data_IF_051720370467
#
_entry.id   IF_051720370467
#
_cell.length_a   1.000
_cell.length_b   1.000
_cell.length_c   1.000
_cell.angle_alpha   90.00
_cell.angle_beta   90.00
_cell.angle_gamma   90.00
#
_symmetry.space_group_name_H-M   'P 1'
#
loop_
_entity.id
_entity.type
_entity.pdbx_description
1 polymer ?
#
# COMPACT_ATOMS: atom_id res chain seq x y z
N UNK A 1 -12.14 14.73 25.35
CA UNK A 1 -11.74 13.69 24.87
C UNK A 1 -10.36 14.24 24.35
N UNK A 2 -10.26 15.33 23.09
CA UNK A 2 -9.25 16.18 23.20
C UNK A 2 -8.15 17.04 24.19
N UNK A 3 -8.72 17.57 24.67
CA UNK A 3 -8.84 18.56 25.95
C UNK A 3 -8.21 17.91 26.65
N UNK A 4 -8.75 16.35 27.27
CA UNK A 4 -8.31 15.37 27.96
C UNK A 4 -6.86 15.06 27.78
N UNK A 5 -6.93 14.38 26.23
CA UNK A 5 -5.34 14.52 26.03
C UNK A 5 -4.22 15.26 26.23
N UNK A 6 -4.90 16.71 25.72
CA UNK A 6 -3.81 17.72 25.76
C UNK A 6 -3.23 18.18 27.42
N UNK A 7 -4.24 17.81 28.28
CA UNK A 7 -3.99 17.73 30.01
C UNK A 7 -3.37 16.81 30.28
N UNK A 8 -3.34 15.69 29.80
CA UNK A 8 -2.72 14.16 30.02
C UNK A 8 -1.16 14.24 29.28
N UNK A 9 -0.83 14.99 28.16
CA UNK A 9 0.09 15.14 27.64
C UNK A 9 1.04 16.26 28.32
N UNK A 10 0.44 17.44 28.72
CA UNK A 10 0.81 18.35 29.96
C UNK A 10 1.75 17.68 30.97
N UNK A 11 1.22 16.76 31.38
CA UNK A 11 1.41 16.06 32.75
C UNK A 11 3.20 15.33 32.57
N UNK A 12 3.22 14.61 31.35
CA UNK A 12 4.18 14.15 30.74
C UNK A 12 5.37 15.44 30.22
N UNK A 13 5.12 16.12 30.12
CA UNK A 13 6.15 17.48 29.81
C UNK A 13 5.76 17.59 28.03
N UNK A 14 4.66 16.76 27.22
CA UNK A 14 4.42 17.05 25.76
C UNK A 14 3.74 18.12 26.14
N UNK A 15 3.42 18.76 24.51
CA UNK A 15 2.34 19.59 24.07
C UNK A 15 1.93 19.10 22.71
N UNK A 16 1.24 19.44 22.51
CA UNK A 16 0.08 19.04 21.36
C UNK A 16 0.09 20.06 20.16
N UNK A 17 0.84 19.38 18.69
CA UNK A 17 1.10 20.36 17.97
C UNK A 17 -0.47 20.49 16.66
N UNK A 18 -0.96 22.15 17.35
CA UNK A 18 -1.94 22.30 16.95
C UNK A 18 -1.81 22.84 15.08
N UNK A 19 -0.58 22.96 14.94
CA UNK A 19 -0.90 23.26 13.08
C UNK A 19 -0.81 21.46 12.30
N UNK A 20 -0.29 20.37 12.83
CA UNK A 20 -0.48 18.86 12.36
C UNK A 20 -1.57 18.45 12.80
N UNK A 21 -1.95 18.80 13.45
CA UNK A 21 -3.82 18.32 14.44
C UNK A 21 -4.77 18.90 14.05
N UNK A 22 -5.50 17.73 12.78
CA UNK A 22 -6.59 18.09 12.21
C UNK A 22 -7.90 17.34 12.56
N UNK A 23 -8.79 17.86 12.00
CA UNK A 23 -10.16 16.01 12.28
C UNK A 23 -10.90 16.55 11.28
N UNK A 24 -11.67 15.26 11.17
CA UNK A 24 -12.18 15.02 10.23
C UNK A 24 -13.67 14.80 10.55
N UNK A 25 -14.85 15.17 9.62
CA UNK A 25 -16.14 15.23 10.82
C UNK A 25 -16.78 14.28 9.49
N UNK A 26 -17.61 13.27 10.05
CA UNK A 26 -18.80 12.97 8.95
C UNK A 26 -20.08 13.68 8.75
N UNK A 27 -21.13 13.41 8.04
CA UNK A 27 -22.03 14.07 7.12
C UNK A 27 -23.07 14.36 8.77
N UNK A 28 -22.92 13.98 9.84
CA UNK A 28 -24.11 13.99 10.93
C UNK A 28 -23.41 14.84 11.88
N UNK A 29 -21.85 15.35 11.79
CA UNK A 29 -21.80 16.37 12.53
C UNK A 29 -22.07 17.51 12.20
N UNK A 30 -22.15 18.47 13.56
CA UNK A 30 -22.62 19.99 12.90
C UNK A 30 -21.24 20.41 12.48
N UNK A 31 -21.72 21.93 11.58
CA UNK A 31 -21.25 22.90 11.52
C UNK A 31 -20.20 23.81 12.12
N UNK A 32 -20.18 22.97 13.76
CA UNK A 32 -19.70 24.43 14.21
C UNK A 32 -18.29 24.04 14.36
N UNK A 33 -17.25 24.93 14.56
CA UNK A 33 -15.78 25.08 14.22
C UNK A 33 -15.08 24.38 16.06
N UNK A 34 -14.47 23.14 15.67
CA UNK A 34 -13.84 23.02 16.99
C UNK A 34 -12.77 23.71 17.45
N UNK A 35 -12.80 23.89 18.81
CA UNK A 35 -11.75 24.51 19.10
C UNK A 35 -11.22 24.14 20.71
N UNK A 36 -9.66 24.15 20.65
CA UNK A 36 -8.83 23.65 21.51
C UNK A 36 -8.30 24.80 22.73
N UNK A 37 -8.11 25.38 23.50
CA UNK A 37 -7.39 26.41 24.33
C UNK A 37 -7.88 27.68 23.76
N UNK A 38 -9.05 27.69 22.64
CA UNK A 38 -9.55 29.75 21.91
C UNK A 38 -8.77 29.39 20.88
N UNK A 39 -8.05 28.08 20.55
CA UNK A 39 -7.40 27.79 19.01
C UNK A 39 -8.56 27.13 18.39
N UNK A 40 -8.36 27.05 16.93
CA UNK A 40 -9.16 26.33 15.95
C UNK A 40 -8.79 25.23 15.60
N UNK A 41 -9.12 24.34 15.76
CA UNK A 41 -8.36 23.14 14.93
C UNK A 41 -9.06 22.84 13.35
N UNK A 42 -8.06 22.88 12.46
CA UNK A 42 -8.35 22.77 11.06
C UNK A 42 -8.90 21.46 10.92
N UNK A 43 -10.14 21.29 10.15
CA UNK A 43 -11.01 20.32 9.38
C UNK A 43 -10.32 19.89 8.11
N UNK A 44 -10.19 18.19 7.54
CA UNK A 44 -9.49 18.10 6.62
C UNK A 44 -10.60 16.98 5.84
N UNK A 45 -10.68 16.52 4.92
CA UNK A 45 -11.68 16.08 4.21
C UNK A 45 -10.67 14.48 3.54
N UNK A 46 -9.45 14.32 4.19
CA UNK A 46 -8.39 13.32 3.93
C UNK A 46 -7.74 13.84 4.92
N UNK A 47 -6.87 12.44 5.59
CA UNK A 47 -5.15 12.61 6.03
C UNK A 47 -4.72 11.39 6.13
N UNK A 48 -3.15 11.43 5.31
CA UNK A 48 -2.05 10.55 5.82
C UNK A 48 -1.67 10.23 7.01
N UNK A 49 -1.93 8.94 7.36
CA UNK A 49 -1.65 8.04 8.48
C UNK A 49 -0.86 7.52 8.06
N UNK A 50 0.70 7.10 8.71
CA UNK A 50 1.58 5.75 8.38
C UNK A 50 1.43 5.35 6.62
N UNK A 51 1.49 6.30 5.90
CA UNK A 51 1.41 5.99 4.53
C UNK A 51 0.44 6.02 4.23
N UNK A 52 -1.27 5.82 4.52
CA UNK A 52 -2.29 5.71 4.25
C UNK A 52 -3.20 7.08 4.39
N UNK A 53 -3.97 7.00 3.47
CA UNK A 53 -4.76 8.34 2.90
C UNK A 53 -5.98 7.56 4.22
N UNK A 54 -6.64 8.11 4.64
CA UNK A 54 -7.52 7.75 5.58
C UNK A 54 -8.73 9.11 5.17
N UNK A 55 -10.16 8.51 4.27
CA UNK A 55 -10.99 9.80 4.36
C UNK A 55 -12.19 8.67 4.35
N UNK A 56 -13.37 9.96 4.46
CA UNK A 56 -14.71 9.00 4.62
C UNK A 56 -15.61 8.19 3.97
N UNK A 57 -15.08 7.78 2.22
CA UNK A 57 -15.19 7.52 1.74
C UNK A 57 -14.79 5.86 1.58
N UNK A 58 -13.40 5.75 2.43
CA UNK A 58 -12.94 4.51 1.94
C UNK A 58 -12.58 4.39 0.55
N UNK A 59 -12.37 5.83 -0.11
CA UNK A 59 -12.24 5.21 -1.59
C UNK A 59 -10.52 4.19 -2.05
N UNK A 60 -10.86 3.12 -2.52
CA UNK A 60 -9.94 2.79 -3.32
C UNK A 60 -8.76 2.83 -4.25
N UNK A 61 -8.84 3.64 -5.15
CA UNK A 61 -8.71 4.67 -6.05
C UNK A 61 -7.10 5.43 -5.79
N UNK A 62 -7.21 6.27 -5.16
CA UNK A 62 -6.12 7.24 -4.75
C UNK A 62 -4.98 6.14 -3.77
N UNK A 63 -5.09 5.71 -2.82
CA UNK A 63 -5.01 4.50 -2.40
C UNK A 63 -4.39 3.90 -3.73
N UNK A 64 -4.64 3.02 -4.82
CA UNK A 64 -4.44 2.21 -5.46
C UNK A 64 -3.56 3.16 -6.66
N UNK A 65 -3.16 4.32 -6.85
CA UNK A 65 -2.34 5.04 -6.99
C UNK A 65 -0.54 5.30 -6.54
N UNK A 66 -1.07 5.10 -5.25
CA UNK A 66 0.30 5.57 -4.45
C UNK A 66 1.01 4.29 -4.20
N UNK A 67 0.74 2.80 -4.31
CA UNK A 67 1.37 2.07 -3.95
C UNK A 67 1.68 1.14 -5.06
N UNK A 68 1.09 1.47 -6.41
CA UNK A 68 1.75 1.26 -7.72
C UNK A 68 3.12 2.13 -7.88
N UNK A 69 2.92 3.40 -7.30
CA UNK A 69 4.17 4.50 -7.32
C UNK A 69 5.56 3.70 -6.76
N UNK A 70 4.48 2.96 -5.11
CA UNK A 70 5.92 3.03 -4.53
C UNK A 70 6.58 1.53 -4.76
N UNK A 71 5.68 0.65 -5.16
CA UNK A 71 6.57 -0.92 -5.77
C UNK A 71 7.13 -0.39 -7.31
N UNK A 72 6.91 0.56 -8.10
CA UNK A 72 7.47 1.30 -9.37
C UNK A 72 8.90 1.30 -9.36
N UNK A 73 9.45 1.75 -8.25
CA UNK A 73 10.33 2.32 -7.65
C UNK A 73 11.51 1.28 -7.35
N UNK A 74 11.31 0.25 -6.49
CA UNK A 74 11.98 -0.80 -6.36
C UNK A 74 12.20 -1.18 -7.56
N UNK A 75 10.81 -1.97 -8.52
CA UNK A 75 10.92 -2.63 -9.55
C UNK A 75 11.90 -2.23 -11.07
N UNK A 76 11.75 -0.94 -11.00
CA UNK A 76 12.69 -0.34 -12.00
C UNK A 76 13.93 -0.05 -11.24
N UNK A 77 14.43 -0.15 -10.90
CA UNK A 77 15.93 -0.14 -9.92
C UNK A 77 16.23 -1.45 -10.21
N UNK A 78 15.77 -2.67 -10.01
CA UNK A 78 15.81 -3.60 -10.24
C UNK A 78 15.61 -4.54 -11.46
N UNK A 79 15.06 -3.84 -12.53
CA UNK A 79 14.68 -4.50 -14.03
C UNK A 79 15.85 -4.80 -14.47
N UNK A 80 16.53 -4.10 -14.37
CA UNK A 80 17.36 -4.87 -15.27
C UNK A 80 18.50 -6.20 -14.75
N UNK A 81 19.14 -5.75 -13.53
CA UNK A 81 19.51 -7.07 -12.60
C UNK A 81 18.20 -7.83 -12.54
N UNK A 82 17.20 -7.92 -12.24
CA UNK A 82 16.40 -9.02 -12.84
C UNK A 82 16.62 -9.93 -14.64
N UNK A 83 16.54 -8.89 -15.39
CA UNK A 83 16.19 -9.41 -16.64
C UNK A 83 17.72 -10.30 -16.88
N UNK A 84 18.92 -9.46 -16.73
CA UNK A 84 19.85 -10.39 -16.98
C UNK A 84 20.70 -11.51 -16.31
N UNK A 85 19.57 -12.01 -14.81
CA UNK A 85 19.80 -12.97 -14.17
C UNK A 85 19.17 -14.28 -14.82
N UNK A 86 20.00 -15.28 -14.88
CA UNK A 86 19.79 -16.54 -15.53
C UNK A 86 19.22 -17.58 -14.43
N UNK A 87 19.71 -17.42 -13.22
CA UNK A 87 18.81 -18.05 -12.10
C UNK A 87 17.88 -17.94 -11.66
N UNK A 88 16.88 -18.63 -12.18
CA UNK A 88 15.83 -18.78 -11.66
C UNK A 88 15.17 -18.31 -10.47
N UNK A 89 16.03 -19.06 -9.63
CA UNK A 89 15.70 -18.99 -7.62
C UNK A 89 15.90 -18.06 -7.47
N UNK A 90 17.56 -17.21 -7.72
CA UNK A 90 18.45 -16.04 -7.51
C UNK A 90 17.10 -14.69 -8.09
N UNK A 91 16.87 -14.84 -8.89
CA UNK A 91 16.08 -14.18 -9.68
C UNK A 91 14.92 -13.57 -9.06
N UNK A 92 13.93 -15.37 -8.77
CA UNK A 92 12.83 -15.05 -7.65
C UNK A 92 13.02 -14.47 -6.63
N UNK A 93 13.92 -14.58 -5.64
CA UNK A 93 14.55 -13.86 -4.17
C UNK A 93 14.49 -12.97 -4.51
N UNK A 94 15.44 -12.07 -5.56
CA UNK A 94 15.39 -10.58 -5.86
C UNK A 94 14.18 -10.15 -5.65
N UNK A 95 13.43 -10.64 -6.67
CA UNK A 95 12.24 -9.59 -6.98
C UNK A 95 11.64 -9.89 -5.32
N UNK A 96 11.16 -11.19 -4.68
CA UNK A 96 10.12 -11.03 -3.94
C UNK A 96 11.15 -9.94 -2.35
N UNK A 97 12.14 -10.11 -2.08
CA UNK A 97 12.61 -9.17 -1.36
C UNK A 97 12.50 -7.77 -1.54
N UNK A 98 12.40 -7.41 -2.72
CA UNK A 98 12.44 -5.87 -2.94
C UNK A 98 10.86 -5.46 -3.20
N UNK A 99 10.44 -6.25 -4.46
CA UNK A 99 8.87 -5.84 -5.37
C UNK A 99 8.68 -6.35 -4.28
N UNK A 100 8.12 -7.88 -4.13
CA UNK A 100 7.01 -8.11 -3.67
C UNK A 100 7.18 -7.50 -2.16
N UNK A 101 8.24 -7.20 -1.35
CA UNK A 101 8.11 -6.67 -0.05
C UNK A 101 7.69 -5.14 -0.31
N UNK A 102 8.27 -4.12 -1.15
CA UNK A 102 6.98 -3.26 -1.19
C UNK A 102 6.08 -3.01 -1.40
N UNK A 103 5.54 -3.77 -2.26
CA UNK A 103 3.89 -4.30 -2.72
C UNK A 103 3.18 -4.44 -1.23
N UNK A 104 3.56 -5.61 -0.84
CA UNK A 104 2.61 -5.84 0.09
C UNK A 104 3.34 -5.35 1.84
N UNK A 105 3.94 -4.76 2.32
CA UNK A 105 4.37 -3.80 3.65
C UNK A 105 3.45 -2.54 2.88
N UNK A 106 2.92 -1.97 2.15
CA UNK A 106 2.17 -1.10 1.35
C UNK A 106 0.93 -1.48 1.62
N UNK A 107 0.46 -3.11 2.16
CA UNK A 107 -0.57 -3.85 2.78
C UNK A 107 -1.07 -4.30 3.76
N UNK A 108 0.22 -4.12 4.59
CA UNK A 108 0.29 -4.64 6.02
C UNK A 108 -0.40 -3.37 6.78
N UNK A 109 -0.78 -2.14 6.48
CA UNK A 109 -1.60 -1.41 7.32
C UNK A 109 -2.42 -1.65 6.86
N UNK A 110 -3.32 -2.55 6.33
CA UNK A 110 -4.52 -2.62 6.14
C UNK A 110 -5.26 -4.05 6.49
N UNK A 111 -6.49 -3.68 6.91
CA UNK A 111 -7.87 -5.03 6.28
C UNK A 111 -7.66 -5.50 5.01
N UNK A 112 -7.13 -6.81 4.70
CA UNK A 112 -7.09 -7.49 3.59
C UNK A 112 -8.40 -7.71 3.09
N UNK A 113 -9.32 -6.76 2.86
CA UNK A 113 -10.88 -6.81 1.98
C UNK A 113 -10.88 -7.48 0.70
N UNK A 114 -11.45 -8.39 0.20
CA UNK A 114 -11.70 -8.85 -0.91
C UNK A 114 -11.40 -7.92 -2.06
N UNK A 115 -11.62 -6.78 -1.54
CA UNK A 115 -11.25 -5.83 -2.65
C UNK A 115 -10.24 -5.32 -3.44
N UNK A 116 -9.33 -5.54 -2.41
CA UNK A 116 -7.85 -5.40 -2.85
C UNK A 116 -7.25 -6.10 -3.07
N UNK A 117 -7.59 -7.77 -3.47
CA UNK A 117 -6.73 -8.57 -4.09
C UNK A 117 -6.55 -8.97 -5.47
N UNK A 118 -7.85 -8.58 -6.05
CA UNK A 118 -8.11 -8.41 -7.87
C UNK A 118 -6.99 -7.11 -8.10
N UNK A 119 -6.58 -6.08 -7.35
CA UNK A 119 -6.06 -5.44 -7.95
C UNK A 119 -4.16 -5.48 -7.46
N UNK A 120 -3.98 -6.54 -6.95
CA UNK A 120 -2.87 -6.59 -6.12
C UNK A 120 -2.13 -7.98 -7.31
N UNK A 121 -3.47 -8.71 -7.62
CA UNK A 121 -2.70 -10.00 -8.35
C UNK A 121 -2.81 -9.64 -10.10
N UNK A 122 -3.64 -8.40 -10.45
CA UNK A 122 -3.31 -7.48 -11.66
C UNK A 122 -1.77 -7.06 -12.15
N UNK A 123 -1.27 -6.12 -10.95
CA UNK A 123 0.08 -5.54 -10.57
C UNK A 123 1.22 -6.74 -11.28
N UNK A 124 0.67 -7.86 -9.95
CA UNK A 124 1.94 -8.82 -9.63
C UNK A 124 1.78 -9.62 -11.22
N UNK A 125 0.84 -9.89 -11.76
CA UNK A 125 1.21 -10.48 -13.41
C UNK A 125 1.42 -9.37 -14.23
N UNK A 126 1.44 -8.46 -14.23
CA UNK A 126 2.15 -6.73 -14.94
C UNK A 126 3.92 -7.51 -15.19
N UNK A 127 3.79 -7.16 -13.63
CA UNK A 127 5.31 -7.36 -13.34
C UNK A 127 5.93 -8.72 -13.36
N UNK A 128 5.74 -9.82 -12.78
CA UNK A 128 5.41 -10.90 -13.32
C UNK A 128 5.96 -11.37 -14.73
N UNK A 129 5.04 -10.48 -15.56
CA UNK A 129 5.27 -10.30 -17.58
C UNK A 129 6.69 -10.23 -17.48
N UNK A 130 6.94 -8.82 -17.16
CA UNK A 130 7.97 -8.35 -17.34
C UNK A 130 9.45 -8.76 -17.18
N UNK A 131 9.45 -9.35 -15.68
CA UNK A 131 10.34 -10.37 -15.67
C UNK A 131 10.67 -11.42 -16.16
N UNK A 132 9.86 -11.85 -16.84
CA UNK A 132 9.50 -12.89 -18.36
C UNK A 132 10.41 -12.70 -19.16
N UNK A 133 9.73 -11.35 -19.36
CA UNK A 133 10.41 -11.16 -21.01
C UNK A 133 8.81 -10.90 -22.48
N UNK A 134 7.95 -11.75 -21.18
CA UNK A 134 6.31 -12.29 -22.05
C UNK A 134 5.46 -10.68 -22.15
N UNK A 135 5.29 -10.35 -23.26
CA UNK A 135 4.41 -9.35 -23.87
C UNK A 135 2.96 -9.83 -23.33
N UNK A 136 1.68 -9.20 -23.23
CA UNK A 136 -0.03 -9.84 -22.80
C UNK A 136 -0.25 -10.27 -24.30
N UNK A 137 0.06 -9.78 -25.37
CA UNK A 137 0.19 -10.71 -26.41
C UNK A 137 0.58 -11.82 -27.08
N UNK A 138 1.62 -11.88 -26.42
CA UNK A 138 2.32 -13.23 -26.76
C UNK A 138 2.09 -14.14 -25.53
N UNK A 139 1.57 -13.71 -24.75
CA UNK A 139 0.84 -14.73 -23.60
C UNK A 139 -0.80 -14.99 -23.78
N UNK A 140 -1.24 -14.20 -24.96
CA UNK A 140 -2.84 -15.01 -25.28
C UNK A 140 -2.50 -15.65 -26.77
N UNK A 141 -1.61 -15.20 -27.44
CA UNK A 141 -1.28 -16.37 -29.15
C UNK A 141 -0.72 -17.91 -28.67
N UNK A 142 0.06 -17.74 -27.25
CA UNK A 142 0.70 -19.06 -26.85
C UNK A 142 -0.02 -19.82 -25.85
N UNK A 143 -1.44 -19.32 -25.48
CA UNK A 143 -2.24 -19.93 -25.01
C UNK A 143 -1.30 -19.82 -23.16
N UNK A 144 -0.73 -19.03 -22.80
CA UNK A 144 -0.47 -19.53 -21.45
C UNK A 144 -1.00 -19.05 -20.37
N UNK A 145 -1.07 -20.06 -19.64
CA UNK A 145 -1.80 -19.39 -18.40
C UNK A 145 -1.47 -18.77 -17.37
N UNK A 146 -1.85 -17.87 -16.39
CA UNK A 146 -1.28 -17.23 -15.33
C UNK A 146 -0.53 -18.38 -14.53
N UNK A 147 -0.56 -19.61 -14.27
CA UNK A 147 -0.09 -20.76 -13.41
C UNK A 147 1.21 -20.84 -14.30
N UNK A 148 1.38 -20.75 -15.29
CA UNK A 148 2.40 -21.14 -15.83
C UNK A 148 3.41 -20.39 -16.00
N UNK A 149 2.56 -19.17 -15.78
CA UNK A 149 3.81 -17.51 -16.12
C UNK A 149 4.29 -17.76 -14.29
N UNK A 150 3.31 -18.37 -13.03
CA UNK A 150 4.15 -19.07 -11.37
C UNK A 150 5.20 -19.92 -11.48
N UNK A 151 4.77 -20.73 -12.63
CA UNK A 151 5.54 -21.89 -12.49
C UNK A 151 7.20 -21.20 -12.95
N UNK A 152 7.44 -20.53 -14.28
CA UNK A 152 8.41 -20.10 -14.69
C UNK A 152 8.95 -19.13 -13.80
N UNK A 153 8.23 -18.36 -13.33
CA UNK A 153 8.98 -17.22 -12.76
C UNK A 153 9.23 -17.61 -10.86
N UNK A 154 8.66 -18.79 -10.62
CA UNK A 154 9.03 -19.18 -9.00
C UNK A 154 8.90 -17.87 -7.64
N UNK A 155 8.10 -17.01 -8.39
CA UNK A 155 7.77 -15.93 -7.05
C UNK A 155 6.77 -16.18 -6.61
N UNK A 156 6.52 -15.71 -5.30
CA UNK A 156 5.70 -16.06 -4.39
C UNK A 156 4.45 -14.88 -4.66
N UNK A 157 2.73 -15.17 -4.48
CA UNK A 157 2.06 -15.32 -4.59
C UNK A 157 1.80 -14.05 -3.52
N UNK A 158 1.43 -12.73 -4.26
CA UNK A 158 1.48 -11.76 -3.56
C UNK A 158 0.26 -11.48 -2.54
N UNK A 159 -0.85 -12.21 -2.93
CA UNK A 159 -2.16 -12.12 -1.96
C UNK A 159 -2.03 -13.00 -0.94
N UNK A 160 -1.66 -13.96 -1.04
CA UNK A 160 -1.41 -15.45 -0.23
C UNK A 160 -0.32 -14.63 1.00
N UNK A 161 1.32 -14.07 0.42
CA UNK A 161 2.06 -13.67 1.46
C UNK A 161 1.28 -12.46 2.01
N UNK A 162 0.60 -11.94 1.50
CA UNK A 162 0.09 -10.78 2.09
C UNK A 162 -0.89 -11.04 3.27
N UNK A 163 -1.49 -12.21 3.14
CA UNK A 163 -2.52 -12.86 4.08
C UNK A 163 -1.54 -13.55 5.13
N UNK A 164 -0.76 -13.82 4.73
CA UNK A 164 0.09 -14.92 5.57
C UNK A 164 1.33 -13.84 6.97
N UNK A 165 1.53 -12.40 6.70
CA UNK A 165 1.77 -11.55 7.14
C UNK A 165 1.16 -10.85 8.23
N UNK A 166 -0.16 -10.92 7.78
CA UNK A 166 -1.31 -10.69 8.98
C UNK A 166 -1.85 -11.34 10.32
N UNK A 167 -1.09 -12.40 9.79
CA UNK A 167 -2.01 -13.93 11.18
C UNK A 167 -0.17 -14.25 11.85
N UNK A 168 0.35 -13.63 11.85
CA UNK A 168 1.52 -13.62 12.89
C UNK A 168 1.59 -12.66 14.18
#
# INVERSE_FOLDING_TARGET
MLADFDKACGKIGLRLNLTETMFMKNGLVSFAPFTLNGTNISECSSYVYLAREINMMNHLAPEQSRWKRAAWGPFKSNEDVVKRTKNTHLRAHLFDSAVLSALTYASETWSLRKQYERPLSVIERAVERTMLGVSRFTQLRDGTGSSDLRQRSKIKDAVLYAKQSKTG
#
